data_IF_722425544768
#
_entry.id   IF_722425544768
#
_cell.length_a   1.000
_cell.length_b   1.000
_cell.length_c   1.000
_cell.angle_alpha   90.00
_cell.angle_beta   90.00
_cell.angle_gamma   90.00
#
_symmetry.space_group_name_H-M   'P 1'
#
loop_
_entity.id
_entity.type
_entity.pdbx_description
1 polymer ?
#
# COMPACT_ATOMS: atom_id res chain seq x y z
N UNK A 1 78.80 -23.31 -1.24
CA UNK A 1 78.90 -25.00 -2.26
C UNK A 1 77.36 -24.45 -2.25
N UNK A 2 76.23 -23.78 -3.16
CA UNK A 2 76.50 -23.81 -4.48
C UNK A 2 75.78 -25.39 -5.06
N UNK A 3 74.92 -25.62 -5.83
CA UNK A 3 73.76 -25.18 -6.33
C UNK A 3 72.90 -25.52 -7.03
N UNK A 4 71.70 -25.11 -7.20
CA UNK A 4 70.71 -25.02 -8.48
C UNK A 4 69.85 -26.36 -8.73
N UNK A 5 69.07 -27.14 -9.24
CA UNK A 5 67.86 -26.04 -9.84
C UNK A 5 67.21 -27.27 -10.69
N UNK A 6 65.63 -27.75 -10.52
CA UNK A 6 64.46 -26.39 -11.51
C UNK A 6 63.28 -27.65 -11.08
N UNK A 7 62.36 -27.79 -10.81
CA UNK A 7 61.32 -27.96 -11.47
C UNK A 7 59.89 -26.68 -10.80
N UNK A 8 59.82 -26.21 -11.92
CA UNK A 8 58.16 -25.16 -12.15
C UNK A 8 57.46 -25.75 -12.11
N UNK A 9 55.79 -25.20 -11.98
CA UNK A 9 54.92 -24.99 -12.25
C UNK A 9 54.05 -26.00 -11.35
N UNK A 10 53.15 -25.63 -10.37
CA UNK A 10 51.58 -25.15 -10.52
C UNK A 10 51.20 -24.45 -9.58
N UNK A 11 50.70 -23.00 -9.61
CA UNK A 11 49.25 -22.45 -9.24
C UNK A 11 48.16 -22.67 -9.34
N UNK A 12 47.72 -23.50 -8.22
CA UNK A 12 46.24 -23.56 -8.39
C UNK A 12 45.58 -22.55 -7.28
N UNK A 13 45.33 -21.23 -7.98
CA UNK A 13 44.38 -20.11 -7.19
C UNK A 13 43.07 -21.16 -7.05
N UNK A 14 42.48 -21.42 -5.88
CA UNK A 14 41.13 -21.76 -6.01
C UNK A 14 39.96 -20.21 -6.05
N UNK A 15 39.87 -20.13 -6.86
CA UNK A 15 39.01 -18.92 -7.03
C UNK A 15 37.38 -18.94 -6.22
N UNK A 16 36.81 -18.93 -4.72
CA UNK A 16 35.74 -19.41 -4.70
C UNK A 16 34.86 -18.45 -5.15
N UNK A 17 34.33 -18.72 -6.08
CA UNK A 17 32.92 -17.97 -6.84
C UNK A 17 31.82 -17.62 -6.02
N UNK A 18 31.89 -16.85 -4.96
CA UNK A 18 30.05 -16.40 -4.52
C UNK A 18 29.38 -16.03 -5.59
N UNK A 19 28.91 -16.88 -6.02
CA UNK A 19 27.32 -16.77 -6.74
C UNK A 19 26.19 -16.45 -5.76
N UNK A 20 25.98 -14.84 -6.04
CA UNK A 20 25.19 -14.67 -5.17
C UNK A 20 24.04 -14.46 -5.81
N UNK A 21 22.86 -15.70 -5.27
CA UNK A 21 21.77 -15.57 -5.96
C UNK A 21 20.82 -14.61 -5.69
N UNK A 22 20.55 -13.58 -6.52
CA UNK A 22 19.67 -12.62 -6.50
C UNK A 22 18.57 -12.88 -6.22
N UNK A 23 17.69 -13.43 -5.38
CA UNK A 23 16.15 -13.68 -5.30
C UNK A 23 15.57 -12.34 -6.26
N UNK A 24 14.55 -12.37 -7.07
CA UNK A 24 13.66 -11.84 -7.78
C UNK A 24 13.16 -11.15 -6.68
N UNK A 25 12.92 -9.22 -5.90
CA UNK A 25 12.28 -9.11 -5.32
C UNK A 25 10.73 -9.36 -6.47
N UNK A 26 10.20 -9.82 -5.10
CA UNK A 26 8.75 -9.58 -6.27
C UNK A 26 7.87 -8.60 -6.15
N UNK A 27 7.71 -7.90 -7.43
CA UNK A 27 7.47 -6.46 -7.35
C UNK A 27 6.01 -6.43 -6.65
N UNK A 28 5.75 -5.25 -5.97
CA UNK A 28 4.45 -5.78 -5.73
C UNK A 28 3.41 -5.02 -6.64
N UNK A 29 2.70 -5.76 -7.49
CA UNK A 29 1.92 -5.40 -8.69
C UNK A 29 1.32 -4.14 -8.05
N UNK A 30 1.02 -3.14 -9.00
CA UNK A 30 0.30 -1.74 -8.84
C UNK A 30 0.22 -1.11 -9.98
N UNK A 31 -1.46 -1.14 -9.89
CA UNK A 31 -1.77 -0.65 -11.25
C UNK A 31 -2.24 0.43 -11.34
N UNK A 32 -1.47 1.32 -12.22
CA UNK A 32 -2.29 2.90 -12.81
C UNK A 32 -4.07 3.04 -12.51
N UNK A 33 -4.97 2.81 -12.17
CA UNK A 33 -5.97 2.99 -12.34
C UNK A 33 -6.44 4.58 -12.98
N UNK A 34 -6.71 5.27 -12.44
CA UNK A 34 -6.72 6.94 -12.90
C UNK A 34 -5.91 8.07 -11.98
N UNK A 35 -5.95 8.65 -12.92
CA UNK A 35 -5.24 10.40 -12.20
C UNK A 35 -6.29 11.51 -12.05
N UNK A 36 -6.65 12.08 -11.30
CA UNK A 36 -7.72 12.62 -10.67
C UNK A 36 -7.18 13.99 -9.94
N UNK A 37 -7.12 14.93 -11.05
CA UNK A 37 -6.18 16.19 -10.68
C UNK A 37 -4.50 16.10 -10.06
N UNK A 38 -4.29 16.09 -8.88
CA UNK A 38 -2.91 15.50 -8.37
C UNK A 38 -2.93 14.63 -7.67
N UNK A 39 -4.21 13.61 -7.42
CA UNK A 39 -4.60 12.34 -7.24
C UNK A 39 -4.45 11.19 -7.82
N UNK A 40 -3.51 10.20 -7.70
CA UNK A 40 -2.72 9.21 -8.46
C UNK A 40 -4.05 7.79 -7.71
N UNK A 41 -4.61 7.49 -8.45
CA UNK A 41 -5.39 6.55 -8.05
C UNK A 41 -5.01 5.04 -8.46
N UNK A 42 -4.42 4.44 -7.64
CA UNK A 42 -4.11 3.07 -8.06
C UNK A 42 -4.92 1.88 -7.54
N UNK A 43 -4.75 0.55 -8.35
CA UNK A 43 -4.96 -0.68 -7.58
C UNK A 43 -4.05 -1.41 -6.59
N UNK A 44 -3.91 -2.06 -5.77
CA UNK A 44 -2.79 -2.77 -5.08
C UNK A 44 -2.95 -4.00 -4.81
N UNK A 45 -2.44 -4.85 -5.27
CA UNK A 45 -2.77 -6.06 -5.53
C UNK A 45 -2.83 -6.94 -3.96
N UNK A 46 -1.42 -6.57 -3.15
CA UNK A 46 -1.53 -6.50 -1.86
C UNK A 46 -2.55 -6.89 -0.98
N UNK A 47 -2.68 -5.23 -1.59
CA UNK A 47 -4.47 -4.95 -0.48
C UNK A 47 -6.08 -5.57 -1.20
N UNK A 48 -6.03 -5.59 -2.36
CA UNK A 48 -6.77 -6.43 -2.87
C UNK A 48 -8.12 -5.69 -3.37
N UNK A 49 -7.34 -3.88 -3.58
CA UNK A 49 -8.10 -2.80 -3.24
C UNK A 49 -7.79 -1.69 -3.89
N UNK A 50 -8.10 -0.61 -4.16
CA UNK A 50 -7.48 0.86 -4.97
C UNK A 50 -7.33 1.65 -3.39
N UNK A 51 -6.26 2.33 -4.06
CA UNK A 51 -6.04 3.99 -3.38
C UNK A 51 -5.66 4.45 -3.65
N UNK A 52 -6.24 6.29 -3.23
CA UNK A 52 -5.83 7.57 -3.56
C UNK A 52 -4.47 7.96 -3.13
N UNK A 53 -3.30 7.96 -3.66
CA UNK A 53 -2.25 8.81 -3.57
C UNK A 53 -1.93 10.57 -3.90
N UNK A 54 -1.50 11.36 -2.96
CA UNK A 54 -0.69 12.82 -2.93
C UNK A 54 0.22 12.51 -3.24
N UNK A 55 1.28 13.28 -3.67
CA UNK A 55 2.69 13.42 -3.52
C UNK A 55 2.45 15.28 -3.02
N UNK A 56 3.41 15.59 -1.78
CA UNK A 56 3.29 17.29 -1.82
C UNK A 56 4.32 18.21 -2.07
N UNK A 57 5.19 19.12 -2.22
CA UNK A 57 5.88 19.89 -2.15
C UNK A 57 7.14 19.51 -0.86
N UNK A 58 6.29 19.64 0.18
CA UNK A 58 7.13 19.23 1.49
C UNK A 58 7.51 17.54 1.37
N UNK A 59 7.73 16.71 -0.01
CA UNK A 59 8.34 15.99 -0.23
C UNK A 59 7.45 14.90 0.99
N UNK A 60 6.19 15.18 1.50
CA UNK A 60 5.16 14.13 1.72
C UNK A 60 3.99 13.27 0.97
N UNK A 61 4.05 12.57 1.24
CA UNK A 61 3.06 11.35 0.19
C UNK A 61 2.33 11.12 1.64
N UNK A 62 0.80 11.15 0.51
CA UNK A 62 -0.59 11.32 1.51
C UNK A 62 -1.16 10.15 0.72
N UNK A 63 -1.51 9.08 1.55
CA UNK A 63 -2.52 7.95 0.90
C UNK A 63 -3.50 7.54 1.26
N UNK A 64 -4.42 7.21 1.03
CA UNK A 64 -6.30 6.85 1.73
C UNK A 64 -6.54 5.95 0.63
N UNK A 65 -6.66 5.00 1.04
CA UNK A 65 -7.94 3.35 0.35
C UNK A 65 -8.21 2.65 0.95
N UNK A 66 -9.00 1.74 0.24
CA UNK A 66 -9.19 0.25 0.91
C UNK A 66 -8.33 -0.56 0.99
N UNK A 67 -9.02 -1.62 1.82
CA UNK A 67 -7.64 -2.69 1.98
C UNK A 67 -9.07 -4.26 2.15
N UNK A 68 -8.81 -5.01 1.77
CA UNK A 68 -9.29 -6.33 1.62
C UNK A 68 -8.53 -7.35 1.95
N UNK A 69 -7.49 -7.46 2.43
CA UNK A 69 -6.17 -8.06 2.93
C UNK A 69 -7.32 -8.94 4.89
N UNK A 70 -7.50 -8.58 4.75
CA UNK A 70 -8.26 -8.47 6.23
C UNK A 70 -9.57 -9.30 5.40
N UNK A 71 -10.30 -9.84 7.45
CA UNK A 71 -11.66 -10.48 6.88
C UNK A 71 -12.72 -9.37 6.78
N UNK A 72 -12.23 -8.15 7.32
CA UNK A 72 -13.11 -7.26 6.68
C UNK A 72 -12.94 -5.81 5.81
N UNK A 73 -13.40 -5.56 5.70
CA UNK A 73 -13.07 -4.31 4.83
C UNK A 73 -12.57 -3.05 5.57
N UNK A 74 -11.18 -2.67 5.42
CA UNK A 74 -10.62 -1.60 6.19
C UNK A 74 -9.88 0.08 5.36
N UNK A 75 -10.12 0.50 6.34
CA UNK A 75 -9.54 2.04 5.35
C UNK A 75 -8.25 2.57 5.71
N UNK A 76 -7.12 2.01 5.03
CA UNK A 76 -5.93 2.21 4.73
C UNK A 76 -5.59 3.62 4.53
N UNK A 77 -4.93 4.43 5.81
CA UNK A 77 -4.73 5.65 5.87
C UNK A 77 -3.07 5.27 5.98
N UNK A 78 -2.21 6.12 5.00
CA UNK A 78 -0.50 6.26 5.47
C UNK A 78 -0.59 8.22 4.90
N UNK A 79 0.98 8.15 5.71
CA UNK A 79 1.50 9.28 5.54
C UNK A 79 3.04 9.00 5.92
N UNK A 80 3.59 9.12 4.45
CA UNK A 80 5.55 9.25 4.00
C UNK A 80 5.69 10.72 4.40
N UNK A 81 7.19 10.32 4.58
CA UNK A 81 7.90 11.90 4.25
C UNK A 81 9.12 11.24 3.90
N UNK A 82 10.13 11.96 2.84
CA UNK A 82 11.24 11.36 2.17
C UNK A 82 12.51 11.54 3.16
N UNK A 83 12.44 13.14 4.38
CA UNK A 83 12.42 13.07 5.33
C UNK A 83 12.69 12.89 6.65
N UNK A 84 12.00 11.65 6.76
CA UNK A 84 12.02 11.23 8.01
C UNK A 84 12.44 10.04 8.52
N UNK A 85 13.87 10.38 8.98
CA UNK A 85 14.88 9.15 9.02
C UNK A 85 14.61 8.35 11.09
N UNK A 86 13.60 9.16 11.71
CA UNK A 86 13.61 8.68 13.29
C UNK A 86 12.33 7.57 13.07
N UNK A 87 11.32 7.57 12.44
CA UNK A 87 10.02 6.96 12.94
C UNK A 87 10.73 5.25 12.61
N UNK A 88 10.23 4.54 13.69
CA UNK A 88 10.52 3.41 13.88
C UNK A 88 9.50 2.40 13.35
N UNK A 89 9.79 1.30 12.90
CA UNK A 89 8.52 0.35 12.21
C UNK A 89 8.11 0.01 13.23
N UNK A 90 6.59 -0.67 13.23
CA UNK A 90 5.59 -1.05 14.34
C UNK A 90 5.83 -0.24 15.35
N UNK A 91 6.47 0.57 15.91
CA UNK A 91 6.20 1.66 16.88
C UNK A 91 4.83 2.54 16.62
N UNK A 92 4.05 3.10 17.99
CA UNK A 92 3.07 3.49 17.96
C UNK A 92 2.64 5.25 18.21
N UNK A 93 2.50 5.52 17.33
CA UNK A 93 2.47 6.95 17.53
C UNK A 93 1.30 7.43 17.69
N UNK A 94 1.06 8.28 18.61
CA UNK A 94 -0.68 9.33 18.73
C UNK A 94 -0.37 10.62 18.20
N UNK A 95 -0.96 10.59 16.72
CA UNK A 95 -0.97 11.94 16.17
C UNK A 95 -2.66 12.61 16.26
N UNK A 96 -2.44 14.17 16.21
CA UNK A 96 -3.54 14.67 15.94
C UNK A 96 -4.05 15.39 14.80
N UNK A 97 -5.20 14.44 14.05
CA UNK A 97 -5.59 15.18 12.81
C UNK A 97 -6.59 16.25 12.65
N UNK A 98 -6.36 17.22 11.76
CA UNK A 98 -7.06 18.36 11.65
C UNK A 98 -7.72 18.88 10.48
N UNK A 99 -9.02 18.37 10.31
CA UNK A 99 -9.72 18.85 9.20
C UNK A 99 -10.33 20.76 9.03
N UNK A 100 -10.05 21.86 8.47
CA UNK A 100 -9.95 22.81 8.71
C UNK A 100 -9.94 23.16 9.71
N UNK A 101 -11.91 23.79 10.28
CA UNK A 101 -11.25 24.23 11.97
C UNK A 101 -12.47 23.13 12.20
N UNK A 102 -12.45 21.93 12.14
CA UNK A 102 -13.42 20.81 13.31
C UNK A 102 -12.97 20.39 13.78
N UNK A 103 -13.61 19.89 15.08
CA UNK A 103 -12.80 19.16 15.59
C UNK A 103 -11.88 17.98 15.55
N UNK A 104 -10.18 18.33 16.19
CA UNK A 104 -9.42 17.45 15.85
C UNK A 104 -9.66 16.01 16.76
N UNK A 105 -8.93 15.06 15.37
CA UNK A 105 -9.22 13.59 15.82
C UNK A 105 -7.76 13.17 16.45
N UNK A 106 -8.01 12.76 17.69
CA UNK A 106 -6.54 11.72 18.37
C UNK A 106 -6.88 10.41 17.01
N UNK A 107 -5.82 10.15 16.56
CA UNK A 107 -5.33 8.54 16.03
C UNK A 107 -4.26 7.93 16.19
N UNK A 108 -4.18 7.03 16.80
CA UNK A 108 -2.85 6.26 16.91
C UNK A 108 -2.71 5.49 15.61
N UNK A 109 -1.27 5.71 14.69
CA UNK A 109 -0.34 5.36 13.68
C UNK A 109 0.43 4.19 14.01
N UNK A 110 0.96 3.56 12.84
CA UNK A 110 2.29 2.86 13.49
C UNK A 110 3.43 2.96 12.73
N UNK A 111 4.89 3.02 12.98
CA UNK A 111 6.04 3.62 12.02
C UNK A 111 5.92 2.10 11.13
N UNK A 112 6.28 2.70 9.51
CA UNK A 112 5.91 1.77 8.54
C UNK A 112 7.65 2.21 7.76
N UNK A 113 7.81 1.41 7.01
CA UNK A 113 9.16 1.42 5.94
C UNK A 113 8.78 1.17 4.20
N UNK A 114 8.43 1.70 3.89
CA UNK A 114 7.87 1.60 2.26
C UNK A 114 9.41 1.79 1.34
N UNK A 115 9.80 0.45 0.87
CA UNK A 115 11.42 0.96 -0.15
C UNK A 115 12.21 1.94 0.32
N UNK A 116 12.39 1.83 1.28
CA UNK A 116 13.72 3.07 2.13
C UNK A 116 12.48 4.55 2.58
N UNK A 117 11.49 4.32 2.13
CA UNK A 117 10.77 5.82 2.95
C UNK A 117 9.53 5.50 3.95
N UNK A 118 10.20 6.38 4.88
CA UNK A 118 9.54 6.19 6.23
C UNK A 118 7.96 6.69 6.25
N UNK A 119 7.47 6.68 7.30
CA UNK A 119 6.28 6.95 7.13
C UNK A 119 5.27 6.44 8.60
N UNK A 120 3.96 6.30 8.45
CA UNK A 120 3.11 6.53 9.50
C UNK A 120 1.37 5.74 8.92
N UNK A 121 1.01 4.29 9.28
CA UNK A 121 0.40 4.16 8.65
C UNK A 121 -0.78 3.34 9.78
N UNK A 122 -2.33 3.39 9.61
CA UNK A 122 -3.24 2.41 10.14
C UNK A 122 -3.86 2.29 9.55
N UNK A 123 -5.02 0.63 9.64
CA UNK A 123 -5.81 0.43 9.20
C UNK A 123 -7.33 -0.33 10.06
N UNK A 124 -7.93 1.22 9.77
CA UNK A 124 -9.60 1.02 10.52
C UNK A 124 -10.52 0.38 9.62
N UNK A 125 -11.43 0.03 10.89
CA UNK A 125 -12.68 -0.70 10.06
C UNK A 125 -13.13 -0.22 9.28
N UNK A 126 -13.65 -0.13 7.83
CA UNK A 126 -14.12 1.00 7.40
C UNK A 126 -15.76 1.02 7.43
N UNK A 127 -16.51 -0.08 7.76
CA UNK A 127 -17.72 0.02 8.16
C UNK A 127 -18.12 0.81 9.08
N UNK A 128 -16.95 1.39 10.47
CA UNK A 128 -17.26 1.64 11.57
C UNK A 128 -17.71 3.25 11.40
N UNK A 129 -18.66 3.71 12.37
CA UNK A 129 -19.38 5.16 12.13
C UNK A 129 -18.07 6.12 12.26
N UNK A 130 -16.77 5.84 13.17
CA UNK A 130 -15.81 6.83 12.77
C UNK A 130 -15.32 6.48 11.33
N UNK A 131 -14.64 6.12 11.07
CA UNK A 131 -14.31 5.75 10.04
C UNK A 131 -14.95 6.49 8.60
N UNK A 132 -16.42 6.06 8.24
CA UNK A 132 -17.36 6.92 7.80
C UNK A 132 -17.04 8.41 7.72
N UNK A 133 -17.39 9.07 9.01
CA UNK A 133 -17.07 10.44 9.56
C UNK A 133 -15.92 10.52 9.18
N UNK A 134 -15.03 9.96 9.22
CA UNK A 134 -13.56 10.91 8.91
C UNK A 134 -12.96 11.13 7.47
N UNK A 135 -13.91 9.76 6.93
CA UNK A 135 -13.71 9.89 5.10
C UNK A 135 -14.46 11.37 4.91
N UNK A 136 -15.67 11.15 5.36
CA UNK A 136 -16.65 12.46 5.04
C UNK A 136 -16.36 13.70 5.09
N UNK A 137 -15.47 14.00 6.39
CA UNK A 137 -14.33 15.13 6.92
C UNK A 137 -13.65 15.37 5.67
N UNK A 138 -12.47 14.06 5.37
CA UNK A 138 -11.57 14.28 4.32
C UNK A 138 -11.70 14.68 2.30
N UNK A 139 -13.14 14.09 2.82
CA UNK A 139 -14.26 14.37 1.30
C UNK A 139 -14.10 15.93 1.39
N UNK A 140 -14.56 16.18 2.03
CA UNK A 140 -15.62 18.22 2.55
C UNK A 140 -14.37 19.00 3.11
N UNK A 141 -13.39 18.72 3.17
CA UNK A 141 -12.37 19.96 3.64
C UNK A 141 -11.51 20.26 2.49
N UNK A 142 -10.96 21.37 2.78
CA UNK A 142 -9.48 22.00 1.98
C UNK A 142 -8.60 21.98 2.41
N UNK A 143 -8.17 21.37 3.74
CA UNK A 143 -7.00 21.63 4.21
C UNK A 143 -7.12 20.60 5.36
N UNK A 144 -6.00 19.32 5.60
CA UNK A 144 -6.02 18.52 6.36
C UNK A 144 -4.34 18.94 6.85
N UNK A 145 -4.27 18.84 8.93
CA UNK A 145 -3.03 19.49 9.10
C UNK A 145 -2.87 18.00 10.15
N UNK A 146 -1.06 17.31 10.03
CA UNK A 146 -1.34 16.54 11.01
C UNK A 146 -0.19 17.05 11.95
N UNK A 147 -0.46 16.53 13.07
CA UNK A 147 0.74 17.12 14.50
C UNK A 147 0.92 15.91 15.12
N UNK A 148 2.36 15.97 15.52
CA UNK A 148 2.81 14.74 16.61
C UNK A 148 3.46 15.56 17.80
N UNK A 149 2.84 15.74 18.88
CA UNK A 149 3.28 16.03 20.51
C UNK A 149 3.25 17.52 20.26
N UNK A 150 2.71 17.94 19.46
CA UNK A 150 2.29 19.95 19.08
C UNK A 150 3.09 20.32 17.66
N UNK A 151 4.21 19.21 17.50
CA UNK A 151 4.53 19.75 16.18
C UNK A 151 4.24 19.21 14.90
N UNK A 152 3.97 19.90 14.01
CA UNK A 152 3.15 19.81 12.48
C UNK A 152 4.27 18.79 11.50
N UNK A 153 3.68 18.15 11.35
CA UNK A 153 3.85 16.79 10.13
C UNK A 153 3.44 17.56 8.71
N UNK A 154 2.78 18.15 8.84
CA UNK A 154 2.23 19.19 7.38
C UNK A 154 0.87 19.51 7.55
N UNK A 155 0.50 20.78 6.92
CA UNK A 155 -0.99 21.01 6.00
C UNK A 155 -0.96 20.81 4.81
N UNK A 156 -2.00 19.89 4.40
CA UNK A 156 -2.28 19.18 3.08
C UNK A 156 -3.45 19.43 2.60
N UNK A 157 -3.22 20.38 1.19
CA UNK A 157 -4.27 20.38 0.53
C UNK A 157 -5.35 19.39 -0.02
N UNK A 158 -6.46 19.41 0.21
CA UNK A 158 -7.52 18.35 0.06
C UNK A 158 -8.35 18.35 -1.35
N UNK A 159 -7.93 19.20 -2.66
CA UNK A 159 -8.41 19.64 -3.75
C UNK A 159 -8.78 18.62 -3.93
N UNK A 160 -9.88 18.29 -4.53
CA UNK A 160 -10.08 16.74 -5.43
C UNK A 160 -10.25 15.64 -4.95
N UNK A 161 -10.33 16.30 -3.54
CA UNK A 161 -9.68 14.71 -2.62
C UNK A 161 -11.70 13.77 -3.00
N UNK A 162 -12.58 14.62 -2.78
CA UNK A 162 -13.84 13.84 -2.83
C UNK A 162 -14.13 13.15 -4.71
N UNK A 163 -13.77 13.44 -5.16
CA UNK A 163 -13.58 13.00 -6.22
C UNK A 163 -12.84 11.34 -6.66
N UNK A 164 -11.45 11.48 -5.78
CA UNK A 164 -10.15 11.01 -5.72
C UNK A 164 -11.19 9.76 -5.01
N UNK A 165 -11.79 9.75 -3.97
CA UNK A 165 -12.13 8.84 -3.45
C UNK A 165 -13.55 8.05 -3.35
N UNK A 166 -14.36 9.27 -4.40
CA UNK A 166 -15.48 8.56 -5.46
C UNK A 166 -14.74 7.07 -6.54
N UNK A 167 -13.56 7.44 -7.07
CA UNK A 167 -12.56 6.43 -8.03
C UNK A 167 -12.48 5.49 -7.15
N UNK A 168 -11.73 5.69 -6.13
CA UNK A 168 -11.29 4.68 -5.10
C UNK A 168 -12.09 3.53 -5.16
N UNK A 169 -13.69 4.00 -4.04
CA UNK A 169 -14.75 3.00 -4.25
C UNK A 169 -15.22 2.75 -5.09
N UNK A 170 -15.17 2.74 -6.75
CA UNK A 170 -15.50 2.37 -7.70
C UNK A 170 -14.19 1.37 -8.31
N UNK A 171 -13.07 1.41 -8.55
CA UNK A 171 -12.52 1.06 -8.52
C UNK A 171 -12.10 -0.54 -7.68
N UNK A 172 -12.41 -0.13 -6.44
CA UNK A 172 -12.24 -1.46 -5.39
C UNK A 172 -13.67 -2.47 -5.75
N UNK A 173 -14.93 -2.21 -5.97
CA UNK A 173 -15.67 -2.56 -6.12
C UNK A 173 -16.33 -3.14 -7.92
N UNK A 174 -15.19 -2.50 -8.82
CA UNK A 174 -15.03 -3.34 -9.99
C UNK A 174 -14.23 -4.57 -9.74
N UNK A 175 -13.16 -4.94 -8.65
CA UNK A 175 -12.26 -5.52 -8.11
C UNK A 175 -13.35 -6.82 -7.58
N UNK A 176 -13.86 -6.30 -6.18
CA UNK A 176 -14.73 -7.17 -5.44
C UNK A 176 -16.28 -7.73 -6.84
N UNK A 177 -16.55 -7.44 -7.53
CA UNK A 177 -17.39 -7.88 -8.46
C UNK A 177 -16.42 -8.62 -9.52
N UNK A 178 -15.52 -8.49 -9.83
CA UNK A 178 -14.72 -9.21 -10.65
C UNK A 178 -14.04 -10.89 -10.06
N UNK A 179 -14.09 -10.94 -8.55
CA UNK A 179 -13.20 -11.84 -8.11
C UNK A 179 -14.62 -13.02 -7.32
N UNK A 180 -15.59 -11.95 -6.62
CA UNK A 180 -17.18 -12.60 -6.36
C UNK A 180 -17.70 -13.41 -7.61
N UNK A 181 -17.77 -12.86 -8.89
CA UNK A 181 -18.20 -13.24 -10.15
C UNK A 181 -17.49 -14.20 -10.82
N UNK A 182 -16.37 -14.54 -10.05
CA UNK A 182 -15.44 -16.08 -10.19
C UNK A 182 -15.96 -17.05 -10.16
N UNK A 183 -17.40 -17.44 -9.46
CA UNK A 183 -18.26 -18.52 -9.91
C UNK A 183 -17.58 -19.62 -10.56
N UNK A 184 -17.33 -20.39 -11.24
CA UNK A 184 -16.77 -21.01 -12.41
C UNK A 184 -18.40 -21.06 -12.85
N UNK A 185 -18.60 -20.77 -13.85
CA UNK A 185 -19.95 -21.21 -14.37
C UNK A 185 -19.86 -22.39 -15.20
N UNK A 186 -18.63 -22.92 -15.22
CA UNK A 186 -18.23 -24.45 -15.85
C UNK A 186 -18.16 -25.85 -14.22
N UNK A 187 -18.34 -25.32 -12.88
CA UNK A 187 -17.74 -26.32 -11.81
C UNK A 187 -19.28 -26.91 -11.49
N UNK A 188 -20.24 -26.64 -12.54
CA UNK A 188 -21.31 -27.05 -12.01
C UNK A 188 -22.16 -28.00 -12.91
N UNK A 189 -20.99 -28.64 -13.96
CA UNK A 189 -21.23 -30.08 -14.85
C UNK A 189 -20.38 -31.42 -13.90
N UNK A 190 -21.28 -32.03 -13.35
CA UNK A 190 -21.09 -32.72 -12.96
C UNK A 190 -22.31 -33.85 -12.28
N UNK A 191 -23.64 -33.92 -12.59
CA UNK A 191 -24.11 -35.12 -13.05
C UNK A 191 -26.16 -34.27 -13.23
N UNK A 192 -25.81 -34.79 -14.50
CA UNK A 192 -27.56 -35.04 -15.18
C UNK A 192 -26.83 -36.21 -15.97
N UNK A 193 -27.71 -37.55 -15.49
CA UNK A 193 -27.39 -38.80 -16.11
C UNK A 193 -28.42 -38.59 -17.50
N UNK A 194 -27.74 -38.07 -19.16
CA UNK A 194 -28.15 -38.22 -20.13
C UNK A 194 -28.87 -39.76 -20.16
N UNK A 195 -30.08 -40.09 -19.96
CA UNK A 195 -30.09 -41.61 -20.39
C UNK A 195 -29.94 -41.53 -21.69
N UNK A 196 -29.45 -42.71 -22.15
CA UNK A 196 -29.22 -42.80 -23.52
C UNK A 196 -29.80 -42.71 -24.95
N UNK A 197 -30.12 -41.82 -25.73
CA UNK A 197 -31.15 -42.00 -26.35
C UNK A 197 -31.53 -43.26 -27.76
N UNK A 198 -30.67 -44.17 -27.35
CA UNK A 198 -30.66 -45.53 -27.92
C UNK A 198 -31.55 -46.69 -26.95
N UNK A 199 -31.43 -46.43 -25.70
CA UNK A 199 -32.08 -47.52 -24.79
C UNK A 199 -34.16 -47.23 -25.18
#
# INVERSE_FOLDING_TARGET
METLVHRELQMRAIALAFAVVATPAAAQDVITWKTIGWWDVNFYEAYGACAAIAEYDNDSFVFFGLDTSTSDLGLRVAILNHHWDSIAVDEAYQLVVRFDRRPPWDITMYGTDVDGRRGLYNLFPATSDSAGNFVREFQRSNHMVWTYRGTELGDFSLRGTNMAMNEVMSCTESYLDAVGSRSDPFEGGGNSKKADPFQ
#
